data_IF_695224909769
#
_entry.id   IF_695224909769
#
_cell.length_a   1.000
_cell.length_b   1.000
_cell.length_c   1.000
_cell.angle_alpha   90.00
_cell.angle_beta   90.00
_cell.angle_gamma   90.00
#
_symmetry.space_group_name_H-M   'P 1'
#
loop_
_entity.id
_entity.type
_entity.pdbx_description
1 polymer ?
#
# COMPACT_ATOMS: atom_id res chain seq x y z
N UNK A 1 17.04 -8.44 -3.01
CA UNK A 1 15.32 -8.28 -2.43
C UNK A 1 15.14 -6.77 -2.46
N UNK A 2 15.55 -5.90 -1.96
CA UNK A 2 15.65 -4.14 -2.08
C UNK A 2 15.18 -3.86 -3.54
N UNK A 3 15.20 -3.96 -4.49
CA UNK A 3 15.33 -3.74 -5.95
C UNK A 3 14.22 -4.54 -6.38
N UNK A 4 13.31 -5.64 -5.85
CA UNK A 4 12.69 -6.25 -6.23
C UNK A 4 11.55 -5.55 -5.72
N UNK A 5 11.52 -5.36 -4.27
CA UNK A 5 10.04 -5.30 -3.74
C UNK A 5 9.90 -3.52 -3.70
N UNK A 6 11.35 -2.60 -4.20
CA UNK A 6 10.60 -1.18 -5.00
C UNK A 6 10.49 -1.27 -6.51
N UNK A 7 10.77 -2.47 -7.50
CA UNK A 7 10.72 -2.15 -8.52
C UNK A 7 8.96 -2.95 -9.07
N UNK A 8 9.36 -4.12 -9.10
CA UNK A 8 8.41 -5.42 -9.03
C UNK A 8 7.49 -5.34 -8.43
N UNK A 9 7.24 -4.98 -7.08
CA UNK A 9 6.06 -5.16 -6.04
C UNK A 9 5.80 -3.48 -5.52
N UNK A 10 6.59 -2.59 -4.93
CA UNK A 10 5.93 -1.62 -4.15
C UNK A 10 5.52 -0.66 -5.55
N UNK A 11 6.29 -0.73 -6.54
CA UNK A 11 5.52 0.35 -7.40
C UNK A 11 4.43 -0.07 -8.70
N UNK A 12 4.83 -1.13 -9.07
CA UNK A 12 3.17 -1.18 -9.95
C UNK A 12 2.22 -1.80 -8.81
N UNK A 13 2.30 -1.80 -7.67
CA UNK A 13 1.13 -1.63 -6.37
C UNK A 13 0.53 -0.62 -6.34
N UNK A 14 1.65 0.39 -5.71
CA UNK A 14 0.90 1.88 -5.62
C UNK A 14 0.89 2.64 -7.03
N UNK A 15 1.49 2.20 -7.51
CA UNK A 15 0.69 2.76 -9.28
C UNK A 15 -1.06 2.45 -9.61
N UNK A 16 -1.14 1.45 -9.43
CA UNK A 16 -2.59 0.82 -9.53
C UNK A 16 -3.65 1.53 -8.37
N UNK A 17 -2.88 1.37 -6.78
CA UNK A 17 -4.14 2.06 -5.83
C UNK A 17 -3.81 2.78 -5.64
N UNK A 18 -2.81 3.89 -5.67
CA UNK A 18 -2.88 5.13 -5.18
C UNK A 18 -2.95 5.91 -6.79
N UNK A 19 -2.15 5.51 -7.48
CA UNK A 19 -1.93 6.44 -8.68
C UNK A 19 -3.39 6.40 -9.53
N UNK A 20 -4.08 5.32 -9.82
CA UNK A 20 -5.71 4.94 -10.40
C UNK A 20 -6.53 4.67 -9.49
N UNK A 21 -6.72 3.95 -8.45
CA UNK A 21 -7.97 3.83 -8.07
C UNK A 21 -8.11 4.71 -6.79
N UNK A 22 -7.41 5.32 -5.67
CA UNK A 22 -7.38 6.16 -5.23
C UNK A 22 -7.32 7.51 -6.16
N UNK A 23 -7.05 7.74 -6.86
CA UNK A 23 -7.64 9.26 -7.92
C UNK A 23 -8.54 9.02 -8.24
N UNK A 24 -9.12 7.83 -8.79
CA UNK A 24 -10.74 7.12 -8.75
C UNK A 24 -11.86 7.73 -8.24
N UNK A 25 -11.19 7.67 -6.51
CA UNK A 25 -11.98 7.46 -5.48
C UNK A 25 -12.59 8.16 -5.13
N UNK A 26 -11.31 9.59 -5.20
CA UNK A 26 -10.84 11.05 -4.78
C UNK A 26 -12.09 12.01 -6.07
N UNK A 27 -12.37 11.21 -6.71
CA UNK A 27 -13.62 12.10 -7.81
C UNK A 27 -14.84 12.35 -7.18
N UNK A 28 -14.89 11.20 -6.19
CA UNK A 28 -16.72 11.16 -5.87
C UNK A 28 -16.53 11.33 -4.31
N UNK A 29 -15.42 10.40 -3.58
CA UNK A 29 -15.49 10.83 -2.15
C UNK A 29 -14.26 11.85 -1.70
N UNK A 30 -14.44 12.15 -0.51
CA UNK A 30 -13.64 13.24 0.35
C UNK A 30 -12.32 11.98 0.57
N UNK A 31 -11.42 12.87 1.27
CA UNK A 31 -10.05 12.01 1.70
C UNK A 31 -10.28 11.07 2.38
N UNK A 32 -11.40 11.37 3.81
CA UNK A 32 -11.56 10.16 4.92
C UNK A 32 -12.56 9.24 4.12
N UNK A 33 -12.97 8.93 3.06
CA UNK A 33 -13.65 7.93 2.56
C UNK A 33 -12.60 7.32 1.49
N UNK A 34 -11.76 7.60 0.46
CA UNK A 34 -11.47 7.53 -0.55
C UNK A 34 -9.75 6.72 -0.02
N UNK A 35 -9.40 7.41 1.06
CA UNK A 35 -7.73 6.48 1.96
C UNK A 35 -8.71 5.03 2.10
N UNK A 36 -9.49 5.09 3.30
CA UNK A 36 -9.97 4.16 3.86
C UNK A 36 -10.30 2.58 2.51
N UNK A 37 -11.13 3.10 2.14
CA UNK A 37 -11.70 2.46 0.83
C UNK A 37 -10.72 1.72 0.01
N UNK A 38 -9.68 2.48 -0.68
CA UNK A 38 -8.47 2.08 -1.12
C UNK A 38 -7.32 1.44 -0.81
N UNK A 39 -7.57 1.18 0.60
CA UNK A 39 -6.73 0.78 1.46
C UNK A 39 -7.05 -0.77 1.98
N UNK A 40 -8.62 -0.65 2.52
CA UNK A 40 -9.35 -1.95 2.36
C UNK A 40 -9.04 -2.74 0.82
N UNK A 41 -9.22 -2.29 -0.29
CA UNK A 41 -9.08 -2.92 -1.44
C UNK A 41 -7.98 -3.62 -1.43
N UNK A 42 -6.80 -2.87 -0.87
CA UNK A 42 -5.28 -3.32 -1.14
C UNK A 42 -5.16 -4.43 -0.16
N UNK A 43 -5.53 -4.05 0.98
CA UNK A 43 -4.92 -5.62 2.37
C UNK A 43 -6.33 -6.70 1.50
N UNK A 44 -7.74 -6.26 0.82
CA UNK A 44 -8.04 -7.83 0.75
C UNK A 44 -7.41 -8.27 -0.54
N UNK A 45 -6.93 -7.16 -1.15
CA UNK A 45 -6.68 -8.33 -2.51
C UNK A 45 -5.40 -9.08 -2.27
N UNK A 46 -4.51 -8.89 -1.15
CA UNK A 46 -3.66 -9.61 -0.67
C UNK A 46 -3.87 -10.78 0.21
N UNK A 47 -5.42 -11.06 0.56
CA UNK A 47 -5.99 -11.95 1.24
C UNK A 47 -6.69 -13.07 0.28
N UNK A 48 -6.81 -12.65 -1.46
CA UNK A 48 -7.29 -12.91 -1.96
C UNK A 48 -6.07 -14.46 -2.78
N UNK A 49 -4.76 -13.63 -2.55
CA UNK A 49 -3.98 -14.71 -3.32
C UNK A 49 -3.85 -15.90 -2.38
N UNK A 50 -3.77 -15.16 -1.12
CA UNK A 50 -3.62 -16.14 0.11
C UNK A 50 -4.01 -15.73 1.20
N UNK A 51 -5.05 -16.65 2.20
CA UNK A 51 -5.47 -16.29 3.14
C UNK A 51 -4.52 -16.49 4.54
N UNK A 52 -4.27 -15.32 4.80
CA UNK A 52 -3.79 -15.62 6.15
C UNK A 52 -4.31 -14.49 7.43
N UNK A 53 -4.19 -14.88 8.67
CA UNK A 53 -4.93 -14.36 9.65
C UNK A 53 -4.39 -13.05 10.17
N UNK A 54 -3.52 -12.85 9.43
CA UNK A 54 -2.64 -11.22 10.08
C UNK A 54 -2.99 -10.49 8.77
N UNK A 55 -3.56 -10.87 7.68
CA UNK A 55 -3.64 -9.66 6.23
C UNK A 55 -4.47 -8.73 6.82
N UNK A 56 -5.05 -8.44 7.87
CA UNK A 56 -5.91 -7.33 7.71
C UNK A 56 -4.86 -6.56 8.29
N UNK A 57 -3.75 -6.65 8.95
CA UNK A 57 -2.74 -5.71 9.55
C UNK A 57 -1.88 -4.82 8.30
N UNK A 58 -2.36 -5.30 7.26
CA UNK A 58 -1.37 -4.37 6.04
C UNK A 58 -2.75 -3.32 5.72
N UNK A 59 -3.76 -3.35 6.22
CA UNK A 59 -4.88 -2.07 6.03
C UNK A 59 -4.17 -0.92 6.84
N UNK A 60 -3.60 -0.97 8.03
CA UNK A 60 -2.51 0.20 8.30
C UNK A 60 -1.63 1.11 8.00
N UNK A 61 -0.92 0.26 7.49
CA UNK A 61 0.41 0.77 6.22
C UNK A 61 -0.30 1.78 5.55
N UNK A 62 -1.13 0.77 4.49
CA UNK A 62 -1.94 1.22 3.51
C UNK A 62 -2.58 2.10 3.77
N UNK A 63 -3.17 2.82 5.14
CA UNK A 63 -3.57 4.22 5.04
C UNK A 63 -2.75 5.35 4.95
N UNK A 64 -1.01 4.79 5.48
CA UNK A 64 0.39 5.69 5.21
C UNK A 64 0.07 5.95 3.76
N UNK A 65 0.38 4.69 2.73
CA UNK A 65 0.35 5.08 1.73
C UNK A 65 -0.68 6.02 1.16
N UNK A 66 -1.30 5.77 1.40
CA UNK A 66 -3.16 7.09 0.36
C UNK A 66 -2.79 8.22 1.24
N UNK A 67 -2.06 8.38 2.43
CA UNK A 67 -1.92 9.60 3.21
C UNK A 67 -0.80 10.34 2.32
N UNK A 68 0.23 9.89 2.37
CA UNK A 68 1.72 10.01 1.76
C UNK A 68 1.27 10.59 -0.02
N UNK A 69 0.51 9.80 -0.36
CA UNK A 69 0.12 10.45 -1.80
C UNK A 69 -0.38 11.39 -1.79
N UNK A 70 -1.52 11.43 -0.89
CA UNK A 70 -1.84 13.07 -0.80
C UNK A 70 -1.68 14.23 -0.31
N UNK A 71 -0.48 14.34 0.38
CA UNK A 71 0.32 14.88 1.16
C UNK A 71 1.61 15.49 0.12
N UNK A 72 1.88 14.65 -0.31
CA UNK A 72 3.13 14.89 -1.51
C UNK A 72 2.94 14.85 -2.80
N UNK A 73 1.39 14.71 -3.38
CA UNK A 73 0.87 14.70 -4.83
C UNK A 73 1.88 14.08 -6.05
N UNK A 74 2.70 13.09 -5.17
CA UNK A 74 3.55 11.94 -6.10
C UNK A 74 3.33 10.45 -5.46
N UNK A 75 3.91 9.48 -6.17
CA UNK A 75 4.11 8.30 -6.02
C UNK A 75 5.43 7.54 -5.22
N UNK A 76 6.41 8.69 -5.75
CA UNK A 76 7.94 8.36 -4.42
C UNK A 76 7.86 7.75 -3.68
N UNK A 77 6.75 8.96 -2.91
CA UNK A 77 6.69 8.66 -0.97
C UNK A 77 6.28 7.35 -0.64
N UNK A 78 5.04 7.06 -1.33
CA UNK A 78 4.39 5.48 -0.99
C UNK A 78 5.35 4.95 -1.09
N UNK A 79 5.89 4.36 -2.32
CA UNK A 79 6.70 3.44 -2.68
C UNK A 79 7.62 3.52 -2.27
N UNK A 80 8.57 4.25 -1.94
CA UNK A 80 9.58 4.57 -0.83
C UNK A 80 9.43 3.52 0.49
N UNK A 81 8.21 3.90 1.14
CA UNK A 81 7.56 3.67 2.48
C UNK A 81 6.74 2.32 2.63
N UNK A 82 5.99 1.96 1.24
CA UNK A 82 6.31 0.40 0.64
C UNK A 82 7.24 -0.32 0.82
N UNK A 83 8.21 -0.19 0.09
CA UNK A 83 8.90 -1.35 0.02
C UNK A 83 10.24 -1.55 1.49
N UNK A 84 10.11 -0.08 2.05
CA UNK A 84 10.39 -0.04 3.37
C UNK A 84 10.13 -1.17 4.32
N UNK A 85 8.16 -0.94 4.44
CA UNK A 85 7.70 -1.52 5.48
C UNK A 85 7.99 -3.29 4.78
N UNK A 86 8.05 -3.65 3.29
CA UNK A 86 7.96 -4.55 2.95
C UNK A 86 9.55 -5.38 3.78
N UNK A 87 10.74 -4.67 3.58
CA UNK A 87 11.92 -5.06 3.68
C UNK A 87 12.05 -5.21 5.33
N UNK A 88 11.16 -4.28 5.86
CA UNK A 88 11.08 -4.36 7.54
C UNK A 88 10.47 -5.79 7.98
N UNK A 89 9.61 -6.10 7.61
CA UNK A 89 8.38 -6.98 7.88
C UNK A 89 9.34 -8.59 7.57
N UNK A 90 9.93 -8.62 6.21
CA UNK A 90 10.57 -9.82 6.14
C UNK A 90 11.95 -9.52 6.59
N UNK A 91 12.55 -8.65 7.09
CA UNK A 91 13.73 -9.04 8.41
C UNK A 91 13.38 -9.36 9.46
N UNK A 92 12.40 -8.66 10.06
CA UNK A 92 11.81 -9.37 11.13
C UNK A 92 11.52 -10.91 11.22
N UNK A 93 11.00 -11.62 10.36
CA UNK A 93 10.15 -12.36 9.88
C UNK A 93 11.73 -13.47 9.66
N UNK A 94 12.48 -13.30 9.81
CA UNK A 94 13.75 -14.03 8.94
C UNK A 94 14.36 -14.15 10.28
N UNK A 95 14.54 -13.29 11.80
CA UNK A 95 15.49 -13.12 12.73
C UNK A 95 14.16 -13.80 13.95
N UNK A 96 12.97 -13.95 13.91
CA UNK A 96 12.54 -15.02 14.81
C UNK A 96 11.72 -16.37 14.12
#
# INVERSE_FOLDING_TARGET
>A
MVLVQLFVVALPEEFFFRGYLQTILRRKYRLQVAIPIASLLFAFSHSVIALQWWHFAIFFPALVFGWLREKTGGLVAPILFHALSNVAVFWIGSVY
#
